data_IF_174215254796
#
_entry.id   IF_174215254796
#
_cell.length_a   1.000
_cell.length_b   1.000
_cell.length_c   1.000
_cell.angle_alpha   90.00
_cell.angle_beta   90.00
_cell.angle_gamma   90.00
#
_symmetry.space_group_name_H-M   'P 1'
#
loop_
_entity.id
_entity.type
_entity.pdbx_description
1 polymer ?
#
# COMPACT_ATOMS: atom_id res chain seq x y z
N UNK A 1 19.90 45.87 -24.55
CA UNK A 1 20.92 44.82 -24.11
C UNK A 1 19.85 43.86 -22.99
N UNK A 2 19.23 44.66 -22.17
CA UNK A 2 18.26 43.43 -21.12
C UNK A 2 17.69 42.73 -21.11
N UNK A 3 16.64 42.74 -22.31
CA UNK A 3 15.47 41.77 -22.95
C UNK A 3 16.22 40.35 -23.64
N UNK A 4 17.02 40.54 -24.01
CA UNK A 4 18.34 38.85 -24.74
C UNK A 4 18.76 38.56 -23.37
N UNK A 5 18.73 38.67 -22.43
CA UNK A 5 19.73 38.18 -21.58
C UNK A 5 18.82 37.46 -20.91
N UNK A 6 17.62 38.48 -20.03
CA UNK A 6 15.97 37.34 -19.97
C UNK A 6 15.48 36.36 -20.24
N UNK A 7 15.32 36.50 -21.99
CA UNK A 7 15.17 35.56 -22.81
C UNK A 7 16.14 34.27 -22.37
N UNK A 8 17.65 34.27 -22.86
CA UNK A 8 18.32 33.10 -22.69
C UNK A 8 18.31 32.28 -20.92
N UNK A 9 17.82 33.57 -19.87
CA UNK A 9 17.50 32.46 -18.62
C UNK A 9 16.26 32.16 -18.83
N UNK A 10 15.04 32.26 -19.10
CA UNK A 10 13.90 31.36 -19.26
C UNK A 10 13.86 30.52 -19.83
N UNK A 11 14.60 30.43 -20.72
CA UNK A 11 14.62 29.18 -22.19
C UNK A 11 15.44 28.04 -21.66
N UNK A 12 16.18 28.99 -20.29
CA UNK A 12 17.61 27.89 -19.40
C UNK A 12 16.43 27.13 -18.34
N UNK A 13 15.87 27.97 -17.76
CA UNK A 13 14.56 27.49 -16.53
C UNK A 13 13.82 26.61 -17.34
N UNK A 14 13.10 26.76 -18.07
CA UNK A 14 11.84 25.90 -18.80
C UNK A 14 12.60 24.64 -19.36
N UNK A 15 13.78 24.55 -19.41
CA UNK A 15 14.55 23.38 -20.09
C UNK A 15 14.79 22.53 -19.09
N UNK A 16 15.46 23.32 -17.54
CA UNK A 16 15.31 22.68 -16.81
C UNK A 16 14.37 21.88 -16.07
N UNK A 17 13.12 22.58 -15.87
CA UNK A 17 11.87 22.04 -15.57
C UNK A 17 11.15 20.58 -16.59
N UNK A 18 11.63 21.09 -17.39
CA UNK A 18 11.24 20.15 -18.13
C UNK A 18 11.63 18.81 -18.40
N UNK A 19 13.34 18.71 -18.48
CA UNK A 19 14.00 17.63 -17.65
C UNK A 19 13.58 17.10 -16.14
N UNK A 20 13.46 17.64 -15.42
CA UNK A 20 12.77 17.38 -14.20
C UNK A 20 11.17 16.73 -14.27
N UNK A 21 10.79 17.22 -15.27
CA UNK A 21 9.49 16.32 -15.36
C UNK A 21 9.26 15.10 -15.95
N UNK A 22 10.27 15.16 -17.03
CA UNK A 22 10.77 13.71 -17.84
C UNK A 22 11.32 12.88 -17.07
N UNK A 23 12.39 13.08 -16.07
CA UNK A 23 12.59 12.06 -15.04
C UNK A 23 12.15 11.90 -14.49
N UNK A 24 11.27 12.45 -13.28
CA UNK A 24 10.03 11.70 -12.33
C UNK A 24 9.13 11.07 -13.75
N UNK A 25 8.65 11.19 -14.83
CA UNK A 25 8.12 10.41 -15.70
C UNK A 25 8.31 8.90 -15.75
N UNK A 26 9.87 9.05 -16.14
CA UNK A 26 10.44 7.81 -16.09
C UNK A 26 11.08 6.77 -15.00
N UNK A 27 10.83 7.51 -14.03
CA UNK A 27 11.26 6.84 -12.65
C UNK A 27 9.73 6.24 -12.12
N UNK A 28 8.47 7.06 -12.55
CA UNK A 28 7.04 6.14 -11.96
C UNK A 28 7.31 5.29 -13.28
N UNK A 29 7.03 5.48 -14.41
CA UNK A 29 7.01 4.73 -15.22
C UNK A 29 8.45 3.31 -15.06
N UNK A 30 9.32 3.67 -15.03
CA UNK A 30 10.26 2.26 -14.48
C UNK A 30 9.79 1.04 -13.22
N UNK A 31 9.37 2.20 -12.22
CA UNK A 31 8.76 1.51 -11.17
C UNK A 31 7.71 0.78 -10.97
N UNK A 32 6.92 1.54 -12.25
CA UNK A 32 5.05 0.51 -12.49
C UNK A 32 5.78 -0.67 -13.19
N UNK A 33 6.92 -0.59 -14.33
CA UNK A 33 6.89 -1.54 -15.13
C UNK A 33 7.59 -2.38 -14.51
N UNK A 34 8.37 -2.16 -13.68
CA UNK A 34 9.49 -3.90 -13.08
C UNK A 34 8.19 -3.92 -11.76
N UNK A 35 7.43 -3.26 -11.14
CA UNK A 35 6.33 -4.14 -10.21
C UNK A 35 5.63 -4.81 -11.10
N UNK A 36 5.30 -4.67 -12.30
CA UNK A 36 4.35 -5.10 -13.64
C UNK A 36 5.61 -6.60 -13.66
N UNK A 37 6.35 -6.37 -13.68
CA UNK A 37 7.68 -7.99 -14.53
C UNK A 37 7.42 -8.50 -13.00
N UNK A 38 7.89 -7.89 -11.97
CA UNK A 38 7.79 -9.05 -10.61
C UNK A 38 6.62 -9.30 -10.62
N UNK A 39 5.84 -8.54 -10.33
CA UNK A 39 4.18 -9.17 -10.31
C UNK A 39 3.80 -10.67 -11.06
N UNK A 40 4.33 -10.38 -11.96
CA UNK A 40 4.03 -12.02 -13.14
C UNK A 40 5.17 -12.83 -12.94
N UNK A 41 5.92 -12.73 -11.79
CA UNK A 41 7.24 -14.30 -11.63
C UNK A 41 6.68 -14.39 -10.03
N UNK A 42 6.61 -13.58 -9.61
CA UNK A 42 5.70 -14.16 -7.76
C UNK A 42 4.62 -15.21 -7.91
N UNK A 43 4.60 -15.77 -7.36
CA UNK A 43 3.78 -17.01 -7.08
C UNK A 43 2.55 -15.86 -6.29
N UNK A 44 1.29 -16.63 -6.24
CA UNK A 44 0.00 -15.96 -5.87
C UNK A 44 0.03 -15.44 -4.53
N UNK A 45 0.77 -16.72 -3.54
CA UNK A 45 0.71 -17.30 -2.49
C UNK A 45 1.91 -15.95 -2.15
N UNK A 46 3.01 -15.08 -2.96
CA UNK A 46 3.83 -14.49 -2.75
C UNK A 46 3.35 -12.83 -2.48
N UNK A 47 2.34 -13.31 -3.87
CA UNK A 47 1.65 -11.75 -4.30
C UNK A 47 0.78 -11.20 -2.86
N UNK A 48 0.27 -12.70 -2.49
CA UNK A 48 -0.81 -12.19 -1.33
C UNK A 48 0.40 -11.47 -0.08
N UNK A 49 1.43 -12.49 0.59
CA UNK A 49 2.19 -11.72 1.40
C UNK A 49 2.59 -10.36 0.92
N UNK A 50 3.44 -9.98 0.08
CA UNK A 50 3.52 -8.59 -0.11
C UNK A 50 2.32 -7.78 0.26
N UNK A 51 1.39 -7.81 -0.38
CA UNK A 51 0.20 -7.13 -0.38
C UNK A 51 0.04 -6.71 1.42
N UNK A 52 0.03 -8.18 2.00
CA UNK A 52 -0.69 -8.14 3.60
C UNK A 52 0.65 -7.63 4.27
N UNK A 53 1.81 -7.49 4.02
CA UNK A 53 2.89 -6.64 4.47
C UNK A 53 2.60 -5.16 4.41
N UNK A 54 2.26 -5.17 2.85
CA UNK A 54 2.12 -3.34 2.73
C UNK A 54 0.70 -2.88 3.73
N UNK A 55 -0.38 -3.50 3.17
CA UNK A 55 -1.54 -3.45 4.51
C UNK A 55 -1.22 -3.16 5.91
N UNK A 56 -0.33 -3.72 6.74
CA UNK A 56 0.29 -3.73 7.70
C UNK A 56 1.04 -2.17 7.88
N UNK A 57 1.72 -2.40 7.25
CA UNK A 57 3.01 -1.24 7.20
C UNK A 57 2.06 0.06 7.31
N UNK A 58 1.03 0.45 6.73
CA UNK A 58 -0.20 1.06 6.69
C UNK A 58 -1.26 1.13 7.71
N UNK A 59 -1.28 -0.13 8.31
CA UNK A 59 -2.02 0.85 9.87
C UNK A 59 -0.89 0.83 10.83
N UNK A 60 0.28 0.71 10.67
CA UNK A 60 1.14 0.83 11.56
C UNK A 60 1.15 2.66 11.14
N UNK A 61 1.80 3.05 10.30
CA UNK A 61 1.63 4.40 10.07
C UNK A 61 0.47 5.76 10.02
N UNK A 62 -0.75 4.65 9.83
CA UNK A 62 -1.81 5.72 10.81
C UNK A 62 -1.83 5.95 12.30
N UNK A 63 -1.04 5.04 13.06
CA UNK A 63 -0.86 5.44 14.68
C UNK A 63 -1.81 4.64 15.38
N UNK A 64 -3.34 4.36 14.55
CA UNK A 64 -3.84 3.71 15.36
C UNK A 64 -4.00 2.40 15.62
N UNK A 65 -3.70 1.39 15.41
CA UNK A 65 -3.04 0.65 15.62
C UNK A 65 -1.62 -0.09 15.40
N UNK A 66 -1.08 -0.05 17.03
CA UNK A 66 0.04 -0.60 16.92
C UNK A 66 0.47 -2.34 16.97
N UNK A 67 0.94 -2.37 15.90
CA UNK A 67 1.58 -3.89 16.35
C UNK A 67 1.68 -4.48 17.03
N UNK A 68 2.04 -4.14 18.31
CA UNK A 68 2.48 -4.55 19.53
C UNK A 68 1.15 -4.58 20.87
N UNK A 69 -0.14 -4.53 20.40
CA UNK A 69 -0.90 -4.86 21.43
C UNK A 69 -1.19 -6.60 21.08
N UNK A 70 -0.59 -7.10 21.55
CA UNK A 70 -0.75 -8.95 21.83
C UNK A 70 0.43 -9.54 21.35
N UNK A 71 1.94 -10.07 21.83
CA UNK A 71 2.90 -10.58 21.38
C UNK A 71 1.88 -12.13 20.67
N UNK A 72 2.14 -12.17 19.39
CA UNK A 72 2.32 -13.55 18.91
C UNK A 72 2.79 -13.02 17.61
N UNK A 73 4.01 -13.89 17.04
CA UNK A 73 5.04 -13.62 15.98
C UNK A 73 5.72 -14.78 15.68
N UNK A 74 5.45 -14.95 14.17
CA UNK A 74 6.12 -16.38 13.71
C UNK A 74 7.81 -15.52 13.44
N UNK A 75 8.63 -16.46 13.07
CA UNK A 75 9.77 -16.17 12.71
C UNK A 75 10.38 -14.91 11.41
N UNK A 76 9.26 -14.38 10.82
CA UNK A 76 9.20 -13.32 10.01
C UNK A 76 8.38 -12.29 10.69
N UNK A 77 8.16 -12.28 11.71
CA UNK A 77 7.38 -11.01 12.32
C UNK A 77 6.37 -10.30 12.27
N UNK A 78 5.31 -11.09 11.95
CA UNK A 78 4.09 -10.78 11.50
C UNK A 78 3.49 -11.84 11.79
N UNK A 79 3.02 -12.28 12.76
CA UNK A 79 1.32 -12.80 13.07
C UNK A 79 0.26 -11.79 13.42
N UNK A 80 -0.79 -11.81 12.62
CA UNK A 80 -2.45 -11.70 12.09
C UNK A 80 -3.29 -12.64 12.02
N UNK A 81 -3.05 -13.86 12.56
CA UNK A 81 -4.08 -14.67 12.68
C UNK A 81 -4.88 -14.84 13.30
N UNK A 82 -4.84 -13.72 14.04
CA UNK A 82 -5.70 -14.05 15.30
C UNK A 82 -7.08 -13.41 14.80
N UNK A 83 -8.62 -14.06 15.20
CA UNK A 83 -9.85 -12.68 15.46
C UNK A 83 -9.42 -11.94 15.87
N UNK A 84 -8.74 -11.85 16.72
CA UNK A 84 -8.39 -10.17 17.77
C UNK A 84 -7.75 -9.18 16.95
N UNK A 85 -7.61 -9.24 16.14
CA UNK A 85 -6.82 -8.56 15.04
C UNK A 85 -7.69 -7.76 13.87
N UNK A 86 -8.47 -9.00 13.70
CA UNK A 86 -9.73 -8.68 12.97
C UNK A 86 -10.99 -7.26 13.27
N UNK A 87 -11.11 -7.27 14.76
CA UNK A 87 -11.75 -6.88 15.68
C UNK A 87 -11.25 -5.49 15.70
N UNK A 88 -10.05 -5.56 15.82
CA UNK A 88 -9.75 -4.23 16.24
C UNK A 88 -9.20 -3.41 15.50
N UNK A 89 -8.76 -3.93 13.70
CA UNK A 89 -8.43 -3.29 12.84
C UNK A 89 -10.91 -3.05 12.45
N UNK A 90 -11.43 -3.43 12.40
CA UNK A 90 -13.01 -3.08 12.21
C UNK A 90 -13.58 -2.08 13.49
N UNK A 91 -12.79 -2.11 14.56
CA UNK A 91 -12.77 -0.89 15.36
C UNK A 91 -12.74 0.61 14.98
N UNK A 92 -11.57 0.53 14.46
CA UNK A 92 -10.76 1.62 13.66
C UNK A 92 -11.31 1.75 12.11
N UNK A 93 -12.04 1.03 11.59
CA UNK A 93 -12.38 0.85 9.84
C UNK A 93 -13.59 0.15 10.02
N UNK A 94 -14.66 0.55 10.77
CA UNK A 94 -15.84 -0.57 10.66
C UNK A 94 -16.24 -0.30 9.23
N UNK A 95 -15.90 0.45 7.94
CA UNK A 95 -15.90 0.59 6.43
C UNK A 95 -15.59 -0.30 5.79
N UNK A 96 -14.67 -1.12 6.51
CA UNK A 96 -14.32 -2.37 5.85
C UNK A 96 -15.99 -3.32 6.08
N UNK A 97 -16.02 -4.04 5.13
CA UNK A 97 -16.81 -5.21 5.64
C UNK A 97 -16.40 -6.78 5.78
N UNK A 98 -16.74 -6.83 6.91
CA UNK A 98 -16.06 -7.81 8.19
C UNK A 98 -15.45 -9.47 7.06
N UNK A 99 -17.05 -9.99 6.15
CA UNK A 99 -16.74 -10.66 5.74
C UNK A 99 -15.75 -11.00 4.38
N UNK A 100 -15.31 -9.97 4.30
CA UNK A 100 -14.23 -9.69 2.98
C UNK A 100 -12.69 -9.84 3.69
N UNK A 101 -12.86 -9.60 4.71
CA UNK A 101 -11.93 -9.14 5.72
C UNK A 101 -11.33 -10.02 6.38
N UNK A 102 -12.10 -11.52 7.01
CA UNK A 102 -12.10 -12.41 7.53
C UNK A 102 -11.65 -13.37 6.57
N UNK A 103 -11.88 -13.13 5.31
CA UNK A 103 -11.71 -14.16 3.85
C UNK A 103 -10.35 -13.27 3.37
N UNK A 104 -9.82 -11.92 3.40
CA UNK A 104 -8.31 -11.68 3.41
C UNK A 104 -7.48 -12.50 4.15
N UNK A 105 -8.37 -12.55 5.33
CA UNK A 105 -6.86 -12.86 6.44
C UNK A 105 -6.85 -14.65 6.63
N UNK A 106 -8.05 -15.42 5.62
CA UNK A 106 -7.62 -16.94 5.36
C UNK A 106 -6.69 -16.51 4.28
N UNK A 107 -6.83 -15.83 3.09
CA UNK A 107 -5.95 -15.95 1.75
C UNK A 107 -3.91 -15.86 2.72
N UNK A 108 -4.37 -14.95 3.72
CA UNK A 108 -2.73 -15.06 4.18
C UNK A 108 -2.56 -15.88 4.94
N UNK A 109 -3.38 -17.02 5.66
CA UNK A 109 -2.78 -17.76 6.31
C UNK A 109 -2.91 -19.23 5.25
N UNK A 110 -3.41 -19.38 4.29
CA UNK A 110 -3.09 -20.01 3.31
C UNK A 110 -1.98 -19.70 2.42
N UNK A 111 -1.65 -18.07 2.35
CA UNK A 111 -0.26 -18.12 1.52
C UNK A 111 1.19 -18.59 2.87
N UNK A 112 1.06 -18.17 3.76
CA UNK A 112 1.83 -18.69 4.77
C UNK A 112 1.90 -20.04 5.25
N UNK A 113 1.03 -21.01 5.32
CA UNK A 113 1.11 -21.86 5.78
C UNK A 113 0.44 -22.76 5.15
N UNK A 114 -0.33 -22.47 4.27
CA UNK A 114 -1.13 -23.52 3.42
C UNK A 114 -0.74 -24.46 2.22
N UNK A 115 -1.24 -25.31 1.55
CA UNK A 115 -0.73 -25.85 0.18
C UNK A 115 -0.68 -24.57 -0.82
N UNK A 116 0.59 -24.10 -1.45
CA UNK A 116 0.53 -23.30 -2.71
C UNK A 116 -0.60 -23.50 -4.01
N UNK A 117 -1.75 -23.23 -3.58
CA UNK A 117 -3.04 -23.30 -4.08
C UNK A 117 -3.86 -21.91 -4.00
N UNK A 118 -3.00 -20.90 -4.34
CA UNK A 118 -4.08 -19.67 -4.17
C UNK A 118 -4.20 -19.25 -6.35
N UNK A 119 -5.06 -18.65 -5.89
CA UNK A 119 -5.11 -18.63 -7.57
C UNK A 119 -5.46 -16.63 -7.88
N UNK A 120 -5.34 -16.14 -8.99
CA UNK A 120 -4.81 -15.11 -9.13
C UNK A 120 -6.13 -14.33 -8.82
N UNK A 121 -7.45 -14.95 -8.64
CA UNK A 121 -8.87 -14.41 -7.96
C UNK A 121 -8.58 -14.03 -6.68
N UNK A 122 -7.71 -14.85 -5.58
CA UNK A 122 -7.46 -14.46 -4.12
C UNK A 122 -6.42 -13.72 -4.11
N UNK A 123 -5.42 -13.61 -5.05
CA UNK A 123 -4.56 -12.05 -4.99
C UNK A 123 -5.55 -10.91 -5.26
N UNK A 124 -6.61 -11.00 -6.10
CA UNK A 124 -7.40 -9.63 -6.64
C UNK A 124 -8.00 -9.34 -5.59
N UNK A 125 -8.54 -10.18 -4.44
CA UNK A 125 -9.19 -9.72 -3.52
C UNK A 125 -8.47 -9.21 -2.00
N UNK A 126 -7.11 -9.39 -2.18
CA UNK A 126 -5.96 -9.12 -1.24
C UNK A 126 -6.09 -7.54 -2.07
N UNK A 127 -5.86 -6.97 -2.96
CA UNK A 127 -5.40 -6.06 -3.78
C UNK A 127 -6.92 -5.11 -3.61
N UNK A 128 -8.09 -5.25 -3.70
CA UNK A 128 -8.83 -5.00 -3.32
C UNK A 128 -9.11 -4.88 -2.21
N UNK A 129 -8.79 -5.36 -1.01
CA UNK A 129 -8.71 -4.71 0.79
C UNK A 129 -7.52 -4.04 1.00
N UNK A 130 -6.54 -3.87 0.21
CA UNK A 130 -5.16 -2.79 0.19
C UNK A 130 -5.96 -1.46 -0.01
N UNK A 131 -6.25 -1.18 -1.48
CA UNK A 131 -7.11 -0.08 -1.98
C UNK A 131 -7.77 0.57 -0.76
N UNK A 132 -8.95 -0.35 -0.52
CA UNK A 132 -9.99 -0.15 0.63
C UNK A 132 -9.57 0.57 1.68
N UNK A 133 -8.37 0.11 2.29
CA UNK A 133 -7.73 0.72 3.68
C UNK A 133 -6.93 1.73 3.39
N UNK A 134 -5.90 1.91 2.18
CA UNK A 134 -5.30 2.82 1.66
C UNK A 134 -6.57 4.34 1.60
N UNK A 135 -7.53 4.00 1.10
CA UNK A 135 -9.10 5.00 0.59
C UNK A 135 -9.52 5.83 2.30
N UNK A 136 -9.20 4.49 2.58
CA UNK A 136 -9.96 5.06 4.04
C UNK A 136 -9.23 5.53 5.23
N UNK A 137 -7.83 5.34 4.90
CA UNK A 137 -6.37 6.05 5.95
C UNK A 137 -6.09 7.70 5.15
N UNK A 138 -6.40 7.49 3.89
CA UNK A 138 -5.95 8.91 3.42
C UNK A 138 -7.08 9.78 3.57
N UNK A 139 -8.47 9.54 3.74
CA UNK A 139 -10.33 10.07 3.87
C UNK A 139 -9.44 10.43 5.15
N UNK A 140 -9.54 9.48 6.16
CA UNK A 140 -9.21 10.11 8.08
C UNK A 140 -8.32 10.93 8.11
N UNK A 141 -7.10 11.02 7.19
CA UNK A 141 -6.42 11.72 7.28
C UNK A 141 -6.54 13.17 7.22
N UNK A 142 -6.99 13.37 6.16
CA UNK A 142 -7.68 14.54 5.20
C UNK A 142 -8.63 15.45 6.50
N UNK A 143 -9.51 14.77 7.07
CA UNK A 143 -10.70 14.60 7.62
C UNK A 143 -9.86 15.47 9.24
N UNK A 144 -8.60 15.08 9.60
CA UNK A 144 -7.91 14.94 10.84
C UNK A 144 -7.29 16.62 10.52
N UNK A 145 -6.84 17.02 9.39
CA UNK A 145 -5.97 18.17 8.31
C UNK A 145 -6.67 19.19 9.08
N UNK A 146 -8.29 18.75 8.68
CA UNK A 146 -9.24 20.02 8.81
C UNK A 146 -9.57 20.40 9.84
N UNK A 147 -9.56 19.45 10.92
CA UNK A 147 -10.30 19.36 12.13
C UNK A 147 -9.15 20.08 13.10
N UNK A 148 -7.59 19.73 12.75
CA UNK A 148 -6.70 20.46 13.33
C UNK A 148 -5.61 21.61 12.98
N UNK A 149 -6.84 22.45 12.12
CA UNK A 149 -6.66 23.77 11.95
C UNK A 149 -7.89 24.76 12.93
#
# INVERSE_FOLDING_TARGET
>A
MKRIRQLKLLLGTMCGILLVIIAVILRVWYVKRRTLALDKRLSPGDRVRIIFKSFYELLERDGRISAKAGDCVDAAGLDTTRPEFVDAVLAVYPELVRSDFERFMELVLMANYGPDKLEAGDCELAVVMYKRLKKLVARKAVVRGYLSK
#
